data_IF_084920898882
#
_entry.id   IF_084920898882
#
_cell.length_a   1.000
_cell.length_b   1.000
_cell.length_c   1.000
_cell.angle_alpha   90.00
_cell.angle_beta   90.00
_cell.angle_gamma   90.00
#
_symmetry.space_group_name_H-M   'P 1'
#
loop_
_entity.id
_entity.type
_entity.pdbx_description
1 polymer ?
#
# COMPACT_ATOMS: atom_id res chain seq x y z
N UNK A 1 -2.48 5.09 32.47
CA UNK A 1 -1.56 4.59 31.33
C UNK A 1 -2.16 4.21 30.04
N UNK A 2 -2.21 4.70 29.22
CA UNK A 2 -2.56 4.46 27.82
C UNK A 2 -2.09 3.04 27.40
N UNK A 3 -2.16 1.82 26.93
CA UNK A 3 -1.68 0.86 26.55
C UNK A 3 -1.54 1.46 24.95
N UNK A 4 -0.40 0.30 24.67
CA UNK A 4 -0.19 0.20 23.04
C UNK A 4 -1.14 -0.28 21.79
N UNK A 5 -2.12 -1.31 23.25
CA UNK A 5 -3.58 -1.62 22.56
C UNK A 5 -4.73 -0.66 22.26
N UNK A 6 -4.04 0.53 23.57
CA UNK A 6 -5.78 1.28 23.62
C UNK A 6 -5.28 2.19 21.91
N UNK A 7 -3.91 2.52 22.04
CA UNK A 7 -3.51 3.75 21.01
C UNK A 7 -3.79 2.89 19.58
N UNK A 8 -3.51 1.69 19.45
CA UNK A 8 -3.69 1.25 18.12
C UNK A 8 -5.16 1.84 17.70
N UNK A 9 -6.13 0.56 18.71
CA UNK A 9 -7.77 0.72 18.56
C UNK A 9 -8.20 2.29 18.52
N UNK A 10 -7.76 3.22 19.51
CA UNK A 10 -8.18 4.44 19.02
C UNK A 10 -7.61 5.22 17.80
N UNK A 11 -6.61 5.12 16.83
CA UNK A 11 -6.10 5.80 15.95
C UNK A 11 -6.96 4.59 14.51
N UNK A 12 -7.14 3.63 15.05
CA UNK A 12 -7.86 2.93 13.72
C UNK A 12 -9.44 3.25 13.61
N UNK A 13 -10.01 3.29 14.94
CA UNK A 13 -11.74 3.77 15.26
C UNK A 13 -11.87 5.55 14.67
N UNK A 14 -10.51 6.39 14.82
CA UNK A 14 -10.83 7.55 14.65
C UNK A 14 -10.73 7.37 12.79
N UNK A 15 -9.79 6.36 12.24
CA UNK A 15 -9.58 6.47 10.56
C UNK A 15 -11.00 5.97 10.16
N UNK A 16 -11.49 4.37 10.82
CA UNK A 16 -13.12 4.48 10.23
C UNK A 16 -14.10 5.59 10.62
N UNK A 17 -13.92 6.37 11.31
CA UNK A 17 -14.90 7.84 11.12
C UNK A 17 -14.77 8.30 9.90
N UNK A 18 -13.69 8.58 9.71
CA UNK A 18 -13.41 9.51 8.41
C UNK A 18 -13.84 9.15 7.25
N UNK A 19 -14.05 7.53 6.81
CA UNK A 19 -14.67 7.03 5.70
C UNK A 19 -15.83 6.13 5.92
N UNK A 20 -16.42 6.66 4.46
CA UNK A 20 -17.95 6.07 4.70
C UNK A 20 -17.83 4.64 4.25
N UNK A 21 -18.65 3.92 5.54
CA UNK A 21 -19.07 2.32 5.22
C UNK A 21 -17.69 1.83 6.07
N UNK A 22 -18.52 0.78 6.40
CA UNK A 22 -17.73 -0.03 7.77
C UNK A 22 -17.83 -2.00 6.93
N UNK A 23 -18.19 -1.80 5.83
CA UNK A 23 -17.81 -3.37 5.56
C UNK A 23 -16.62 -3.16 4.51
N UNK A 24 -15.59 -4.24 5.07
CA UNK A 24 -14.30 -4.06 4.79
C UNK A 24 -14.08 -5.76 4.04
N UNK A 25 -12.90 -5.79 2.91
CA UNK A 25 -12.36 -7.04 2.57
C UNK A 25 -11.39 -6.75 3.33
N UNK A 26 -10.72 -7.89 4.33
CA UNK A 26 -9.87 -7.47 4.63
C UNK A 26 -8.53 -8.43 4.07
N UNK A 27 -7.55 -8.22 3.06
CA UNK A 27 -6.57 -9.35 2.93
C UNK A 27 -5.11 -9.76 4.21
N UNK A 28 -6.00 -10.99 4.63
CA UNK A 28 -5.06 -12.04 5.11
C UNK A 28 -4.03 -12.93 4.79
N UNK A 29 -2.73 -12.75 5.02
CA UNK A 29 -2.14 -13.56 4.91
C UNK A 29 -2.05 -14.57 5.73
N UNK A 30 -1.63 -14.47 7.31
CA UNK A 30 -1.89 -15.08 8.35
C UNK A 30 -0.93 -14.84 9.13
N UNK A 31 0.31 -13.85 8.70
CA UNK A 31 1.65 -13.21 9.57
C UNK A 31 0.90 -12.53 10.40
N UNK A 32 1.75 -11.79 11.45
CA UNK A 32 1.21 -11.08 12.44
C UNK A 32 0.52 -9.56 12.25
N UNK A 33 1.09 -8.78 11.28
CA UNK A 33 0.49 -7.56 10.63
C UNK A 33 -0.79 -7.86 9.90
N UNK A 34 -1.20 -9.30 8.88
CA UNK A 34 -2.59 -8.91 8.32
C UNK A 34 -3.68 -9.69 9.49
N UNK A 35 -2.85 -10.32 10.47
CA UNK A 35 -3.91 -10.68 11.84
C UNK A 35 -4.29 -9.38 12.64
N UNK A 36 -3.14 -8.88 12.78
CA UNK A 36 -3.40 -7.97 13.62
C UNK A 36 -4.33 -6.95 12.86
N UNK A 37 -3.99 -6.58 11.44
CA UNK A 37 -4.98 -5.88 10.74
C UNK A 37 -6.61 -6.48 11.51
N UNK A 38 -6.92 -7.47 10.89
CA UNK A 38 -8.20 -7.93 10.91
C UNK A 38 -8.69 -8.04 12.48
N UNK A 39 -7.89 -8.55 13.38
CA UNK A 39 -8.45 -8.06 15.00
C UNK A 39 -8.37 -6.79 15.40
N UNK A 40 -8.23 -5.55 14.99
CA UNK A 40 -8.22 -4.64 15.10
C UNK A 40 -9.77 -3.92 14.55
N UNK A 41 -9.43 -4.05 13.38
CA UNK A 41 -10.51 -3.98 12.34
C UNK A 41 -12.28 -4.34 13.38
N UNK A 42 -11.90 -5.60 13.71
CA UNK A 42 -13.15 -6.01 14.44
C UNK A 42 -13.15 -5.42 15.51
N UNK A 43 -12.30 -5.03 16.69
CA UNK A 43 -12.41 -4.50 17.77
C UNK A 43 -13.24 -2.94 17.65
N UNK A 44 -12.81 -2.23 16.75
CA UNK A 44 -13.15 -0.70 16.62
C UNK A 44 -14.74 -1.18 15.76
N UNK A 45 -15.47 -2.79 15.78
CA UNK A 45 -16.57 -2.37 14.91
C UNK A 45 -16.78 -2.50 13.68
N UNK A 46 -15.51 -2.67 12.94
CA UNK A 46 -15.80 -3.27 11.19
C UNK A 46 -16.70 -4.18 11.12
N UNK A 47 -17.25 -4.56 9.77
CA UNK A 47 -17.80 -5.94 9.38
C UNK A 47 -16.77 -6.45 8.61
N UNK A 48 -15.82 -7.14 8.60
CA UNK A 48 -14.87 -7.73 7.73
C UNK A 48 -15.30 -9.33 7.24
N UNK A 49 -14.66 -8.98 6.20
CA UNK A 49 -14.65 -10.46 5.38
C UNK A 49 -12.85 -10.62 5.03
N UNK A 50 -12.52 -11.72 5.41
CA UNK A 50 -11.38 -12.24 5.58
C UNK A 50 -10.99 -13.18 3.82
N UNK A 51 -9.98 -12.35 3.43
CA UNK A 51 -9.64 -12.93 1.86
C UNK A 51 -8.19 -13.24 1.83
N UNK A 52 -7.87 -14.71 1.44
CA UNK A 52 -6.75 -15.41 1.60
C UNK A 52 -6.42 -15.65 0.15
N UNK A 53 -5.17 -14.95 -0.85
CA UNK A 53 -4.75 -15.58 -1.87
C UNK A 53 -3.48 -16.53 -1.53
N UNK A 54 -3.52 -17.52 -1.95
CA UNK A 54 -3.06 -19.14 -2.26
C UNK A 54 -2.38 -18.96 -3.81
N UNK A 55 -0.88 -18.50 -3.69
CA UNK A 55 -0.72 -18.30 -5.18
C UNK A 55 0.62 -19.74 -5.15
N UNK A 56 0.23 -21.05 -4.56
CA UNK A 56 1.22 -22.33 -4.84
C UNK A 56 2.85 -22.46 -4.63
N UNK A 57 3.09 -21.52 -4.68
CA UNK A 57 4.85 -21.00 -4.65
C UNK A 57 5.57 -21.97 -3.86
N UNK A 58 5.28 -22.02 -2.81
CA UNK A 58 5.69 -22.92 -1.57
C UNK A 58 5.02 -24.21 -1.22
N UNK A 59 4.53 -24.58 -2.49
CA UNK A 59 3.47 -25.81 -2.26
C UNK A 59 2.82 -26.34 -0.62
N UNK A 60 3.14 -27.51 -0.09
CA UNK A 60 2.96 -27.26 1.38
C UNK A 60 2.66 -26.75 2.09
N UNK A 61 3.42 -25.48 2.02
CA UNK A 61 3.56 -24.57 2.93
C UNK A 61 2.84 -23.25 3.04
N UNK A 62 2.23 -22.79 1.62
CA UNK A 62 0.85 -22.22 1.08
C UNK A 62 -0.33 -22.52 1.30
N UNK A 63 -0.60 -23.87 1.83
CA UNK A 63 -1.65 -24.68 1.42
C UNK A 63 -1.69 -24.56 3.62
N UNK A 64 -0.77 -24.74 4.29
CA UNK A 64 -0.65 -24.48 5.36
C UNK A 64 -0.92 -23.40 6.00
N UNK A 65 -0.04 -22.11 5.26
CA UNK A 65 -0.68 -20.77 5.46
C UNK A 65 -2.29 -20.50 5.29
N UNK A 66 -2.36 -20.62 4.09
CA UNK A 66 -4.10 -20.88 4.18
C UNK A 66 -4.76 -21.30 4.81
N UNK A 67 -4.80 -22.49 5.57
CA UNK A 67 -5.21 -23.33 6.36
C UNK A 67 -5.26 -22.34 7.85
N UNK A 68 -4.45 -21.64 8.18
CA UNK A 68 -3.80 -21.41 9.43
C UNK A 68 -4.83 -19.74 9.10
N UNK A 69 -4.56 -19.34 8.08
CA UNK A 69 -5.37 -18.48 7.76
C UNK A 69 -7.09 -18.33 7.98
N UNK A 70 -7.62 -19.10 7.62
CA UNK A 70 -9.29 -20.10 7.91
C UNK A 70 -9.06 -20.14 9.41
N UNK A 71 -8.10 -20.55 9.91
CA UNK A 71 -8.34 -21.32 11.62
C UNK A 71 -8.18 -19.71 12.10
N UNK A 72 -7.66 -18.49 11.72
CA UNK A 72 -7.63 -17.36 12.38
C UNK A 72 -8.89 -16.68 11.82
N UNK A 73 -9.59 -16.87 10.96
CA UNK A 73 -10.87 -15.98 10.56
C UNK A 73 -12.21 -16.92 11.21
N UNK A 74 -11.84 -18.20 11.47
CA UNK A 74 -12.80 -18.91 12.36
C UNK A 74 -12.98 -19.02 13.50
N UNK A 75 -11.65 -18.43 14.28
CA UNK A 75 -11.91 -18.02 15.61
C UNK A 75 -12.13 -16.59 15.98
N UNK A 76 -12.08 -15.73 15.04
CA UNK A 76 -12.79 -14.41 14.90
C UNK A 76 -14.18 -14.17 14.61
N UNK A 77 -14.59 -15.45 14.03
CA UNK A 77 -16.06 -15.55 13.35
C UNK A 77 -16.39 -14.72 12.24
N UNK A 78 -15.07 -14.23 11.76
CA UNK A 78 -15.31 -13.89 10.67
C UNK A 78 -15.71 -14.53 9.06
N UNK A 79 -16.15 -13.94 8.31
CA UNK A 79 -16.54 -14.52 7.28
C UNK A 79 -15.16 -14.91 6.54
N UNK A 80 -15.02 -15.58 5.75
CA UNK A 80 -13.38 -15.67 4.84
C UNK A 80 -13.85 -16.40 3.23
N UNK A 81 -13.28 -15.55 2.12
CA UNK A 81 -12.81 -16.00 0.73
C UNK A 81 -11.44 -16.48 0.66
N UNK A 82 -11.12 -17.28 -0.08
CA UNK A 82 -10.17 -18.12 -0.41
C UNK A 82 -9.94 -18.21 -2.11
N UNK A 83 -8.87 -18.18 -2.54
CA UNK A 83 -8.81 -18.60 -3.95
C UNK A 83 -6.94 -18.89 -4.27
N UNK A 84 -6.76 -19.81 -5.05
CA UNK A 84 -5.81 -20.51 -6.08
C UNK A 84 -5.36 -19.67 -7.39
N UNK A 85 -4.10 -18.97 -7.45
CA UNK A 85 -3.56 -18.76 -8.41
C UNK A 85 -2.70 -18.98 -9.18
N UNK A 86 -2.72 -19.58 -10.46
CA UNK A 86 -1.83 -20.02 -11.45
C UNK A 86 -1.02 -18.53 -11.85
N UNK A 87 0.07 -18.69 -10.59
CA UNK A 87 0.69 -17.36 -10.99
C UNK A 87 1.82 -17.75 -12.64
N UNK A 88 2.00 -18.94 -12.40
CA UNK A 88 2.59 -19.35 -13.81
C UNK A 88 2.17 -18.91 -14.81
N UNK A 89 1.16 -19.30 -15.42
CA UNK A 89 0.14 -19.02 -16.76
C UNK A 89 0.08 -17.73 -16.57
N UNK A 90 -0.27 -17.25 -15.58
CA UNK A 90 -0.33 -14.98 -15.56
C UNK A 90 0.89 -14.59 -15.96
N UNK A 91 1.76 -15.22 -15.45
CA UNK A 91 3.80 -14.68 -16.07
C UNK A 91 3.77 -14.83 -17.56
N UNK A 92 3.26 -15.81 -17.92
CA UNK A 92 3.46 -16.34 -19.33
C UNK A 92 2.59 -15.25 -20.11
N UNK A 93 1.14 -14.92 -19.57
CA UNK A 93 0.49 -14.46 -20.83
C UNK A 93 0.39 -13.01 -20.28
N UNK A 94 0.92 -12.32 -19.87
CA UNK A 94 1.30 -10.75 -19.56
C UNK A 94 2.45 -10.66 -19.69
N UNK A 95 3.69 -11.25 -19.94
CA UNK A 95 4.86 -11.07 -19.61
C UNK A 95 5.47 -10.09 -18.86
N UNK A 96 5.00 -10.45 -17.42
CA UNK A 96 5.40 -9.74 -16.21
C UNK A 96 6.28 -10.37 -14.89
N UNK A 97 6.70 -9.55 -14.63
CA UNK A 97 7.12 -10.38 -13.16
C UNK A 97 6.42 -11.37 -12.01
N UNK A 98 7.10 -12.19 -11.45
CA UNK A 98 6.68 -12.62 -9.80
C UNK A 98 5.81 -11.68 -9.24
N UNK A 99 6.17 -10.48 -9.16
CA UNK A 99 6.03 -9.59 -8.31
C UNK A 99 4.41 -9.00 -8.49
N UNK A 100 4.61 -8.68 -9.83
CA UNK A 100 3.96 -8.05 -10.69
C UNK A 100 2.58 -8.70 -10.91
N UNK A 101 2.88 -10.22 -10.96
CA UNK A 101 1.56 -10.97 -11.23
C UNK A 101 0.58 -11.45 -9.88
N UNK A 102 1.75 -11.64 -8.84
CA UNK A 102 0.80 -11.82 -7.89
C UNK A 102 0.22 -10.52 -7.10
N UNK A 103 0.84 -9.28 -7.60
CA UNK A 103 -0.30 -8.18 -7.22
C UNK A 103 -1.14 -8.03 -7.77
N UNK A 104 -1.16 -7.87 -9.44
CA UNK A 104 -2.10 -7.69 -10.26
C UNK A 104 -3.56 -8.81 -9.83
N UNK A 105 -3.09 -10.10 -9.49
CA UNK A 105 -4.05 -11.31 -9.27
C UNK A 105 -4.76 -10.86 -8.19
N UNK A 106 -3.67 -10.46 -6.67
CA UNK A 106 -4.57 -10.02 -5.49
C UNK A 106 -5.84 -8.99 -5.81
N UNK A 107 -5.17 -7.97 -6.19
CA UNK A 107 -5.77 -6.75 -5.91
C UNK A 107 -7.18 -7.01 -7.04
N UNK A 108 -6.98 -7.79 -8.38
CA UNK A 108 -7.82 -7.58 -9.19
C UNK A 108 -8.80 -8.76 -8.49
N UNK A 109 -8.78 -9.63 -7.42
CA UNK A 109 -9.63 -10.66 -7.19
C UNK A 109 -10.04 -9.57 -5.79
N UNK A 110 -9.43 -9.14 -5.31
CA UNK A 110 -9.71 -8.10 -4.20
C UNK A 110 -11.08 -7.49 -4.63
N UNK A 111 -10.78 -6.95 -5.30
CA UNK A 111 -11.80 -5.98 -6.22
C UNK A 111 -13.27 -6.34 -6.26
N UNK A 112 -12.88 -7.98 -7.04
CA UNK A 112 -14.05 -8.58 -7.52
C UNK A 112 -14.74 -9.34 -6.03
N UNK A 113 -14.21 -9.64 -5.28
CA UNK A 113 -15.12 -10.25 -4.06
C UNK A 113 -15.45 -8.85 -3.16
N UNK A 114 -14.92 -7.27 -2.96
CA UNK A 114 -15.22 -6.68 -2.71
C UNK A 114 -16.90 -6.06 -3.11
N UNK A 115 -17.26 -6.15 -4.72
CA UNK A 115 -18.03 -5.71 -5.24
C UNK A 115 -19.21 -6.84 -5.32
N UNK A 116 -18.95 -8.43 -5.13
CA UNK A 116 -19.79 -9.29 -4.90
C UNK A 116 -19.90 -9.53 -3.24
N UNK A 117 -19.73 -8.62 -2.54
CA UNK A 117 -20.09 -8.66 -0.82
C UNK A 117 -20.60 -6.96 -0.91
N UNK A 118 -20.41 -5.80 -1.71
CA UNK A 118 -21.02 -4.98 -1.80
C UNK A 118 -20.44 -4.42 -0.53
N UNK A 119 -18.54 -4.44 -0.39
CA UNK A 119 -17.98 -3.84 0.31
C UNK A 119 -17.52 -2.51 -0.03
N UNK A 120 -17.41 -1.45 0.81
CA UNK A 120 -17.10 -0.38 0.68
C UNK A 120 -15.63 0.01 0.38
N UNK A 121 -14.70 -1.31 1.07
CA UNK A 121 -13.26 -1.02 1.24
C UNK A 121 -12.18 -2.27 1.12
N UNK A 122 -11.23 -2.35 0.90
CA UNK A 122 -10.37 -3.51 0.75
C UNK A 122 -8.96 -2.84 1.93
N UNK A 123 -8.79 -3.14 2.91
CA UNK A 123 -7.92 -3.14 3.77
C UNK A 123 -6.51 -4.24 3.95
N UNK A 124 -5.36 -3.53 3.59
CA UNK A 124 -4.27 -4.33 3.81
C UNK A 124 -3.01 -4.02 4.66
N UNK A 125 -2.39 -4.77 4.87
CA UNK A 125 -1.87 -4.65 6.38
C UNK A 125 -0.35 -3.70 6.30
N UNK A 126 -0.56 -3.33 5.35
CA UNK A 126 0.96 -2.18 5.18
C UNK A 126 1.05 -1.28 6.76
N UNK A 127 1.96 -1.44 7.27
CA UNK A 127 2.49 -0.67 8.18
C UNK A 127 3.90 0.14 8.17
N UNK A 128 4.12 1.00 8.92
CA UNK A 128 4.98 2.46 9.10
C UNK A 128 6.36 1.63 8.53
N UNK A 129 7.19 0.18 8.83
CA UNK A 129 8.23 -0.05 7.98
C UNK A 129 8.45 -0.31 6.60
N UNK A 130 7.60 -0.96 6.19
CA UNK A 130 6.76 -0.81 4.83
C UNK A 130 6.99 0.23 3.91
N UNK A 131 6.10 1.35 4.65
CA UNK A 131 6.20 2.84 4.11
C UNK A 131 7.67 3.33 4.06
N UNK A 132 8.37 3.18 5.06
CA UNK A 132 10.22 3.35 5.03
C UNK A 132 10.85 2.79 4.12
N UNK A 133 10.65 1.56 3.83
CA UNK A 133 11.32 0.68 2.89
C UNK A 133 10.85 1.26 1.32
N UNK A 134 9.22 1.23 1.12
CA UNK A 134 8.88 2.20 -0.53
C UNK A 134 9.79 3.75 -0.38
N UNK A 135 9.73 4.54 0.58
CA UNK A 135 10.81 5.58 0.32
C UNK A 135 11.70 5.50 -0.17
N UNK A 136 12.73 4.75 0.65
CA UNK A 136 14.01 4.19 0.21
C UNK A 136 14.27 3.23 -0.86
N UNK A 137 13.34 2.54 -1.71
CA UNK A 137 13.13 1.97 -2.41
C UNK A 137 12.37 3.01 -4.23
N UNK A 138 12.32 3.81 -3.41
CA UNK A 138 11.76 4.96 -4.81
C UNK A 138 13.05 5.88 -4.57
N UNK A 139 13.59 6.10 -3.45
CA UNK A 139 14.41 7.12 -4.06
C UNK A 139 16.03 6.86 -4.64
N UNK A 140 16.27 5.11 -4.27
CA UNK A 140 17.21 4.85 -4.88
C UNK A 140 16.88 4.14 -6.46
N UNK A 141 15.66 4.50 -6.50
CA UNK A 141 15.06 4.01 -8.52
C UNK A 141 15.09 5.44 -9.04
N UNK A 142 15.44 6.51 -7.98
CA UNK A 142 15.16 7.85 -8.87
C UNK A 142 13.73 8.51 -9.06
N UNK A 143 13.30 8.87 -8.45
CA UNK A 143 11.72 9.64 -7.92
C UNK A 143 11.79 11.25 -8.19
N UNK A 144 10.13 12.04 -8.54
CA UNK A 144 10.36 13.08 -8.07
C UNK A 144 9.30 12.80 -6.42
N UNK A 145 8.77 13.79 -6.28
CA UNK A 145 8.00 14.30 -4.74
C UNK A 145 6.61 13.18 -4.92
N UNK A 146 6.36 13.02 -6.00
CA UNK A 146 4.85 11.67 -6.08
C UNK A 146 5.53 10.41 -5.31
N UNK A 147 6.99 9.82 -5.78
CA UNK A 147 6.96 9.03 -5.23
C UNK A 147 7.69 8.62 -3.72
N UNK A 148 8.18 9.62 -3.40
CA UNK A 148 9.09 10.10 -2.03
C UNK A 148 7.71 10.45 -0.67
N UNK A 149 6.80 10.63 -1.28
CA UNK A 149 5.68 10.74 -0.20
C UNK A 149 5.54 9.34 0.39
N UNK A 150 5.78 8.26 0.32
CA UNK A 150 5.43 7.04 0.66
C UNK A 150 4.34 6.80 0.38
N UNK A 151 3.74 5.77 1.26
CA UNK A 151 2.17 4.85 0.45
C UNK A 151 0.86 6.43 1.64
N UNK A 152 -0.18 6.28 0.87
CA UNK A 152 -1.43 6.55 1.09
C UNK A 152 -2.19 5.89 2.06
N UNK A 153 -2.34 6.12 3.23
CA UNK A 153 -3.88 5.81 4.40
C UNK A 153 -5.02 5.03 3.02
N UNK A 154 -5.08 6.18 2.34
CA UNK A 154 -5.99 5.62 1.28
C UNK A 154 -5.84 5.87 -0.20
N UNK A 155 -6.37 4.56 -0.88
CA UNK A 155 -5.84 4.98 -2.61
C UNK A 155 -6.62 3.84 -3.40
N UNK A 156 -7.65 4.68 -3.65
CA UNK A 156 -8.79 4.53 -4.50
C UNK A 156 -9.43 3.84 -3.25
N UNK A 157 -9.73 2.50 -3.44
CA UNK A 157 -10.84 1.36 -2.48
C UNK A 157 -9.80 0.40 -1.93
N UNK A 158 -8.66 1.09 -1.90
CA UNK A 158 -7.81 0.70 -0.76
C UNK A 158 -7.23 1.46 0.49
N UNK A 159 -7.39 0.56 2.12
CA UNK A 159 -7.23 1.63 3.18
C UNK A 159 -6.14 0.90 3.49
N UNK A 160 -5.22 1.64 4.67
CA UNK A 160 -4.03 1.16 5.07
C UNK A 160 -4.25 1.81 6.47
N UNK A 161 -5.26 1.45 7.25
CA UNK A 161 -5.79 1.70 9.05
C UNK A 161 -4.05 1.59 10.13
N UNK A 162 -3.33 0.34 9.17
CA UNK A 162 -2.16 0.18 10.11
C UNK A 162 -0.37 1.31 9.68
N UNK A 163 -0.85 1.72 9.08
CA UNK A 163 -0.02 2.79 8.09
C UNK A 163 1.31 3.51 9.37
N UNK A 164 0.48 4.18 10.18
CA UNK A 164 1.18 5.13 11.26
C UNK A 164 1.87 3.95 12.81
N UNK A 165 1.84 3.00 12.37
CA UNK A 165 2.55 1.62 13.28
C UNK A 165 3.21 1.33 12.88
N UNK A 166 4.49 0.72 13.95
CA UNK A 166 5.51 -0.34 13.53
C UNK A 166 4.91 -1.82 13.49
N UNK A 167 6.07 -2.64 12.32
CA UNK A 167 5.71 -4.03 13.17
C UNK A 167 5.52 -4.40 14.16
N UNK A 168 6.75 -4.27 14.88
CA UNK A 168 6.77 -4.20 16.64
C UNK A 168 5.57 -3.97 17.55
N UNK A 169 5.19 -2.57 17.45
CA UNK A 169 3.68 -2.22 17.69
C UNK A 169 2.37 -3.15 17.26
N UNK A 170 2.57 -3.52 16.09
CA UNK A 170 1.19 -4.38 15.73
C UNK A 170 1.43 -5.88 16.54
N UNK A 171 2.95 -6.62 16.09
CA UNK A 171 3.26 -7.82 17.24
C UNK A 171 2.97 -7.64 18.35
N UNK A 172 3.05 -6.53 19.17
CA UNK A 172 2.90 -6.34 20.74
C UNK A 172 1.31 -6.43 20.94
N UNK A 173 0.43 -6.01 20.16
CA UNK A 173 -0.72 -6.37 19.97
C UNK A 173 -1.70 -7.37 19.37
N UNK A 174 -1.08 -7.76 18.22
CA UNK A 174 -1.00 -9.51 18.42
C UNK A 174 -1.55 -10.62 19.56
N UNK A 175 0.19 -10.17 20.28
CA UNK A 175 0.52 -10.97 21.30
C UNK A 175 -0.24 -10.41 22.78
N UNK A 176 -0.91 -9.25 22.71
CA UNK A 176 -1.63 -8.63 24.02
C UNK A 176 -3.48 -9.39 23.15
N UNK A 177 -3.96 -9.57 22.34
CA UNK A 177 -5.02 -10.60 21.84
C UNK A 177 -4.67 -11.56 22.05
N UNK A 178 -3.65 -12.55 22.49
CA UNK A 178 -3.31 -13.95 22.49
C UNK A 178 -3.68 -14.53 20.75
N UNK A 179 -3.36 -13.59 20.11
CA UNK A 179 -3.79 -14.34 18.70
C UNK A 179 -2.33 -15.31 18.45
N UNK A 180 -3.00 -16.13 17.50
CA UNK A 180 -1.77 -16.99 16.87
C UNK A 180 -1.60 -16.67 15.11
N UNK A 181 -0.55 -16.29 15.08
CA UNK A 181 -0.36 -16.39 13.64
C UNK A 181 1.39 -17.01 13.15
N UNK A 182 1.29 -17.05 11.43
CA UNK A 182 2.02 -18.08 11.07
C UNK A 182 3.70 -16.62 10.70
N UNK A 183 4.60 -17.12 11.40
CA UNK A 183 5.82 -16.67 10.75
C UNK A 183 6.69 -17.03 9.26
N UNK A 184 6.26 -15.49 8.13
CA UNK A 184 6.41 -16.31 6.68
C UNK A 184 7.85 -16.19 6.74
N UNK A 185 7.99 -17.83 5.97
CA UNK A 185 9.29 -17.68 5.48
C UNK A 185 9.65 -17.28 4.47
N UNK A 186 8.52 -16.38 3.32
CA UNK A 186 8.24 -15.29 1.65
C UNK A 186 9.10 -14.77 2.06
N UNK A 187 10.10 -14.44 3.24
CA UNK A 187 11.20 -13.44 3.05
C UNK A 187 12.17 -13.76 2.00
N UNK A 188 12.05 -14.85 1.28
CA UNK A 188 13.00 -15.25 0.30
C UNK A 188 12.61 -15.01 -1.33
N UNK A 189 11.35 -14.46 -1.47
CA UNK A 189 10.86 -14.50 -2.93
C UNK A 189 10.48 -13.27 -3.27
N UNK A 190 10.11 -12.36 -2.06
CA UNK A 190 10.08 -11.03 -2.56
C UNK A 190 11.44 -10.20 -2.81
N UNK A 191 10.81 -9.04 -3.34
CA UNK A 191 11.78 -8.08 -3.98
C UNK A 191 13.10 -7.92 -3.67
N UNK A 192 14.45 -8.72 -4.32
CA UNK A 192 15.95 -8.68 -3.52
C UNK A 192 16.40 -7.31 -2.92
N UNK A 193 15.64 -6.46 -3.88
CA UNK A 193 15.60 -5.22 -3.17
C UNK A 193 15.04 -4.59 -2.41
N UNK A 194 13.91 -4.36 -2.00
CA UNK A 194 13.28 -4.51 -0.24
C UNK A 194 13.74 -5.28 0.16
N UNK A 195 14.57 -6.73 0.18
CA UNK A 195 14.64 -7.40 1.11
C UNK A 195 16.32 -6.57 1.98
N UNK A 196 17.04 -6.05 1.08
CA UNK A 196 18.28 -5.79 1.21
C UNK A 196 18.04 -4.23 2.02
N UNK A 197 17.29 -3.50 1.61
CA UNK A 197 16.71 -2.41 2.59
C UNK A 197 16.37 -2.51 4.16
N UNK A 198 15.25 -3.51 3.86
CA UNK A 198 14.78 -4.52 4.99
C UNK A 198 15.75 -4.92 6.03
N UNK A 199 16.74 -5.84 5.18
CA UNK A 199 17.85 -6.39 6.28
C UNK A 199 19.13 -5.93 6.22
N UNK A 200 19.64 -4.85 5.71
CA UNK A 200 21.02 -4.72 5.54
C UNK A 200 20.95 -3.42 5.41
N UNK A 201 20.11 -2.23 4.86
CA UNK A 201 20.19 -0.70 4.78
C UNK A 201 19.54 -0.13 6.17
N UNK A 202 17.97 -0.40 6.21
CA UNK A 202 17.40 0.15 7.17
C UNK A 202 18.26 -0.32 8.60
N UNK A 203 18.49 -1.47 9.20
CA UNK A 203 19.58 -1.85 10.60
C UNK A 203 20.65 -0.78 10.60
N UNK A 204 21.58 -0.52 9.01
CA UNK A 204 22.87 0.72 9.45
C UNK A 204 22.48 1.52 9.38
N UNK A 205 21.18 1.90 9.06
CA UNK A 205 20.54 3.51 9.14
C UNK A 205 19.68 3.85 10.36
N UNK A 206 19.82 2.75 11.19
CA UNK A 206 19.05 2.86 12.94
C UNK A 206 19.96 2.56 13.81
N UNK A 207 21.32 2.13 13.51
CA UNK A 207 22.82 2.14 14.27
C UNK A 207 23.11 3.47 13.90
N UNK A 208 23.00 4.14 12.97
CA UNK A 208 23.77 5.55 12.77
C UNK A 208 22.42 6.97 13.12
N UNK A 209 21.61 6.58 13.26
CA UNK A 209 20.65 7.49 13.79
C UNK A 209 19.23 7.01 14.49
N UNK A 210 19.25 6.85 15.56
CA UNK A 210 18.45 5.76 16.23
C UNK A 210 16.79 6.29 15.79
N UNK A 211 16.65 7.80 15.94
CA UNK A 211 15.12 8.28 15.06
C UNK A 211 14.92 8.08 13.82
N UNK A 212 15.80 7.43 13.14
CA UNK A 212 15.65 7.22 11.35
C UNK A 212 13.65 6.99 11.06
N UNK A 213 13.66 6.04 11.74
CA UNK A 213 11.76 5.46 11.33
C UNK A 213 10.88 6.44 11.80
N UNK A 214 11.33 7.32 12.47
CA UNK A 214 10.68 8.93 12.94
C UNK A 214 10.41 9.72 11.79
N UNK A 215 11.42 10.12 11.57
CA UNK A 215 12.45 11.00 10.89
C UNK A 215 11.86 10.77 9.14
N UNK A 216 11.98 9.86 8.52
CA UNK A 216 11.81 9.16 7.80
C UNK A 216 10.24 9.28 7.36
N UNK A 217 9.36 9.27 8.08
CA UNK A 217 8.05 9.13 7.75
C UNK A 217 7.76 10.41 7.98
N UNK A 218 8.12 11.46 9.20
CA UNK A 218 8.16 12.56 8.95
C UNK A 218 8.04 13.45 7.67
N UNK A 219 9.39 13.07 6.89
CA UNK A 219 9.78 13.56 5.51
C UNK A 219 9.14 13.01 4.50
N UNK A 220 8.06 11.76 4.76
CA UNK A 220 7.11 11.19 3.78
C UNK A 220 6.02 12.20 3.79
N UNK A 221 5.72 12.46 5.26
CA UNK A 221 4.38 13.46 5.49
C UNK A 221 4.41 14.85 4.76
N UNK A 222 5.74 15.59 4.94
CA UNK A 222 5.94 16.77 4.35
C UNK A 222 5.83 16.93 2.96
N UNK A 223 5.94 15.69 2.51
CA UNK A 223 6.07 15.25 0.88
C UNK A 223 4.90 14.85 0.59
N UNK A 224 3.92 14.32 1.31
CA UNK A 224 2.60 14.33 0.99
C UNK A 224 2.03 15.29 1.11
N UNK A 225 1.90 16.38 2.02
CA UNK A 225 1.64 17.52 1.61
C UNK A 225 1.84 18.48 0.76
N UNK A 226 3.08 18.57 0.22
CA UNK A 226 3.79 19.31 -0.95
C UNK A 226 2.96 18.59 -2.12
N UNK A 227 3.30 16.96 -2.51
CA UNK A 227 2.44 17.12 -3.81
C UNK A 227 1.25 16.64 -3.36
N UNK A 228 0.44 16.81 -2.70
CA UNK A 228 -1.14 17.34 -2.54
C UNK A 228 -1.65 18.69 -2.91
N UNK A 229 -0.47 19.91 -2.42
CA UNK A 229 -0.63 21.33 -3.03
C UNK A 229 -0.09 21.39 -4.53
N UNK A 230 0.80 20.40 -5.37
CA UNK A 230 1.30 20.79 -6.61
C UNK A 230 0.19 19.83 -7.39
N UNK A 231 -0.71 18.59 -6.94
CA UNK A 231 -1.70 17.92 -7.55
C UNK A 231 -2.94 19.11 -7.59
N UNK A 232 -3.62 19.94 -6.66
CA UNK A 232 -3.89 20.95 -6.98
C UNK A 232 -4.09 21.98 -7.88
N UNK A 233 -2.13 22.34 -7.73
CA UNK A 233 -2.37 23.35 -8.45
C UNK A 233 -1.88 22.90 -10.22
N UNK A 234 -1.75 21.63 -10.17
CA UNK A 234 -1.44 20.97 -11.63
C UNK A 234 -3.01 20.93 -12.19
N UNK A 235 -4.02 20.22 -11.25
CA UNK A 235 -5.53 20.22 -11.85
C UNK A 235 -6.26 21.71 -12.27
N UNK A 236 -5.72 22.97 -11.56
CA UNK A 236 -5.89 24.45 -11.98
C UNK A 236 -5.05 24.49 -13.23
N UNK A 237 -4.24 24.73 -13.29
CA UNK A 237 -3.39 24.45 -14.86
C UNK A 237 -3.97 23.65 -15.84
N UNK A 238 -4.28 22.55 -15.72
CA UNK A 238 -4.84 21.59 -16.40
C UNK A 238 -6.06 22.40 -17.02
N UNK A 239 -6.75 23.02 -16.53
CA UNK A 239 -8.11 23.63 -16.92
C UNK A 239 -7.65 25.10 -17.54
N UNK A 240 -6.41 25.39 -17.66
CA UNK A 240 -6.40 26.51 -18.23
C UNK A 240 -5.49 26.71 -19.74
N UNK A 241 -4.96 24.90 -20.03
CA UNK A 241 -4.05 25.01 -21.18
C UNK A 241 -4.75 23.79 -21.87
N UNK A 242 -5.90 23.18 -21.61
CA UNK A 242 -6.52 22.15 -21.97
C UNK A 242 -7.86 22.86 -22.66
N UNK A 243 -8.15 22.39 -23.62
CA UNK A 243 -9.28 22.56 -24.79
C UNK A 243 -10.47 21.26 -24.41
N UNK A 244 -11.48 21.89 -24.93
CA UNK A 244 -12.68 20.64 -24.70
C UNK A 244 -12.91 19.98 -24.94
N UNK A 245 -11.58 19.04 -26.31
CA UNK A 245 -11.37 17.78 -27.03
C UNK A 245 -10.31 17.36 -26.00
N UNK A 246 -9.39 18.03 -24.95
CA UNK A 246 -8.60 17.49 -23.94
C UNK A 246 -7.35 17.68 -24.73
N UNK A 247 -7.12 18.29 -26.42
CA UNK A 247 -5.54 18.91 -26.15
C UNK A 247 -4.93 19.93 -25.42
N UNK A 248 -3.55 19.78 -25.53
CA UNK A 248 -2.94 20.67 -24.53
C UNK A 248 -2.22 21.97 -25.39
N UNK A 249 -2.44 23.01 -25.21
CA UNK A 249 -1.78 23.96 -25.54
C UNK A 249 -0.21 24.49 -25.33
N UNK A 250 0.87 23.45 -26.19
CA UNK A 250 1.97 23.25 -25.18
C UNK A 250 3.14 24.90 -25.69
N UNK A 251 3.25 25.13 -26.65
CA UNK A 251 3.67 26.41 -27.26
C UNK A 251 3.67 27.99 -26.50
N UNK A 252 1.79 27.90 -26.42
CA UNK A 252 1.29 29.06 -25.45
C UNK A 252 1.20 28.93 -23.36
N UNK A 253 1.81 27.55 -23.33
CA UNK A 253 2.10 27.17 -22.32
C UNK A 253 3.69 27.66 -21.87
N UNK A 254 4.13 27.10 -22.65
CA UNK A 254 5.86 27.19 -22.37
C UNK A 254 6.24 28.82 -22.82
N UNK A 255 5.56 30.02 -23.75
CA UNK A 255 5.65 30.95 -23.35
C UNK A 255 5.11 32.29 -22.06
N UNK A 256 4.43 31.31 -21.46
CA UNK A 256 3.68 31.80 -20.57
C UNK A 256 4.38 31.50 -19.09
N UNK A 257 5.15 30.33 -18.85
CA UNK A 257 5.18 29.96 -17.62
C UNK A 257 6.49 29.63 -17.88
N UNK A 258 7.25 29.68 -16.66
CA UNK A 258 8.58 29.35 -16.29
C UNK A 258 8.61 28.22 -15.90
N UNK A 259 7.29 27.63 -15.35
CA UNK A 259 7.73 26.03 -14.59
C UNK A 259 6.54 24.88 -16.27
N UNK A 260 6.79 25.68 -17.40
CA UNK A 260 6.04 24.97 -18.37
C UNK A 260 6.12 23.32 -18.52
N UNK A 261 7.78 22.91 -18.57
CA UNK A 261 8.25 21.66 -18.49
C UNK A 261 7.97 20.99 -17.46
N UNK A 262 7.55 21.32 -16.33
CA UNK A 262 7.40 20.23 -14.88
C UNK A 262 5.37 20.23 -15.01
N UNK A 263 4.91 21.25 -15.21
CA UNK A 263 3.51 21.11 -15.60
C UNK A 263 3.18 20.36 -16.76
N UNK A 264 4.08 20.36 -17.90
CA UNK A 264 3.54 19.33 -19.07
C UNK A 264 3.85 17.80 -18.76
N UNK A 265 5.13 18.08 -17.86
CA UNK A 265 5.43 16.20 -17.39
C UNK A 265 4.18 15.95 -16.43
N UNK A 266 3.62 16.47 -15.72
CA UNK A 266 2.48 16.24 -14.75
C UNK A 266 1.37 16.16 -14.80
N UNK A 267 0.98 16.80 -16.27
CA UNK A 267 0.04 16.50 -17.06
C UNK A 267 0.08 15.30 -18.03
N UNK A 268 1.06 14.96 -18.46
CA UNK A 268 1.78 13.57 -19.49
C UNK A 268 2.30 12.48 -18.64
N UNK A 269 2.17 12.34 -17.13
CA UNK A 269 3.03 11.76 -16.46
C UNK A 269 1.89 10.51 -16.49
N UNK A 270 0.71 10.67 -16.07
CA UNK A 270 -0.48 9.24 -16.11
C UNK A 270 -1.26 9.03 -17.45
N UNK A 271 -0.31 9.62 -18.74
CA UNK A 271 -0.47 8.76 -19.69
C UNK A 271 0.51 7.73 -20.33
N UNK A 272 1.84 7.82 -19.14
CA UNK A 272 2.92 7.10 -19.78
C UNK A 272 3.87 7.53 -20.28
N UNK A 273 4.23 8.97 -20.21
CA UNK A 273 5.20 9.76 -20.86
C UNK A 273 6.30 10.13 -19.44
N UNK A 274 7.38 10.04 -20.08
CA UNK A 274 8.47 10.28 -19.12
C UNK A 274 9.17 11.51 -19.17
N UNK A 275 10.02 12.25 -18.51
CA UNK A 275 10.70 13.44 -18.34
C UNK A 275 11.41 13.64 -19.65
N UNK A 276 11.77 12.51 -20.39
CA UNK A 276 12.77 12.64 -21.27
C UNK A 276 11.97 12.68 -22.28
N UNK A 277 11.04 12.20 -22.90
CA UNK A 277 9.90 12.24 -23.97
C UNK A 277 9.02 13.20 -23.59
N UNK A 278 9.37 14.42 -22.13
CA UNK A 278 8.31 15.97 -22.55
C UNK A 278 9.36 16.94 -22.98
N UNK A 279 10.49 16.55 -22.73
CA UNK A 279 11.64 17.61 -23.04
C UNK A 279 11.74 17.17 -24.76
N UNK A 280 11.39 16.28 -25.61
CA UNK A 280 11.27 16.39 -27.41
C UNK A 280 9.82 16.77 -27.51
N UNK A 281 9.51 17.02 -26.96
CA UNK A 281 7.48 17.50 -27.03
C UNK A 281 7.74 19.33 -26.74
N UNK A 282 8.65 19.80 -25.56
CA UNK A 282 8.45 20.58 -25.75
C UNK A 282 9.58 21.73 -26.18
#
# INVERSE_FOLDING_TARGET
MITAVDEIEYSVKSFLREIDGCKIIVGLSGGADSVGLLAVLMSCGAHCIAAHCNFGLRGKESDRDMNHAIAVADRLGVRYETVHFDVRAYMESHKCSLETACRELRYSWFENIRKAHSAHWIAVAHHRDDNNETLLLNLFRGTGVSGLRGMRPINGKIIRPLLKFTRKEIESYVAAKKLDFVTDSSNLVSDVSRNKIRNIIMPCIRESFPNADHTINLTADNLYSADSFISEMIDKEKALWTDDNGNINVIKMMQKRESAMFILYELLKPKGINAEQVREIA
#
